data_IF_551573358910
#
_entry.id   IF_551573358910
#
_cell.length_a   1.000
_cell.length_b   1.000
_cell.length_c   1.000
_cell.angle_alpha   90.00
_cell.angle_beta   90.00
_cell.angle_gamma   90.00
#
_symmetry.space_group_name_H-M   'P 1'
#
loop_
_entity.id
_entity.type
_entity.pdbx_description
1 polymer ?
#
# COMPACT_ATOMS: atom_id res chain seq x y z
N UNK A 1 18.03 -37.06 2.42
CA UNK A 1 16.66 -35.92 3.32
C UNK A 1 17.42 -34.80 3.30
N UNK A 2 16.63 -34.03 2.60
CA UNK A 2 16.94 -32.15 2.68
C UNK A 2 16.50 -31.71 4.16
N UNK A 3 17.29 -31.71 4.98
CA UNK A 3 17.01 -30.57 6.46
C UNK A 3 16.23 -29.15 5.79
N UNK A 4 15.20 -29.23 5.91
CA UNK A 4 14.34 -27.95 5.71
C UNK A 4 15.01 -26.51 6.67
N UNK A 5 16.44 -26.02 6.35
CA UNK A 5 16.40 -25.17 6.96
C UNK A 5 15.50 -23.92 7.22
N UNK A 6 14.97 -23.93 8.76
CA UNK A 6 13.63 -22.89 9.37
C UNK A 6 14.23 -21.50 8.69
N UNK A 7 13.74 -20.97 8.05
CA UNK A 7 14.37 -19.48 8.03
C UNK A 7 13.48 -18.68 9.20
N UNK A 8 14.16 -19.05 10.32
CA UNK A 8 13.74 -18.30 11.34
C UNK A 8 14.07 -16.85 11.16
N UNK A 9 12.56 -16.22 11.16
CA UNK A 9 12.67 -14.75 11.13
C UNK A 9 13.64 -13.79 11.90
N UNK A 10 14.33 -13.41 11.59
CA UNK A 10 15.65 -12.78 12.32
C UNK A 10 15.50 -11.41 13.10
N UNK A 11 14.17 -10.98 13.30
CA UNK A 11 13.37 -10.42 13.74
C UNK A 11 12.80 -11.00 15.22
N UNK A 12 12.40 -11.99 14.74
CA UNK A 12 11.58 -12.93 16.11
C UNK A 12 12.81 -13.33 17.10
N UNK A 13 13.62 -14.14 16.67
CA UNK A 13 15.00 -14.35 16.97
C UNK A 13 15.29 -13.39 17.96
N UNK A 14 15.86 -12.01 17.53
CA UNK A 14 16.40 -10.68 18.57
C UNK A 14 15.26 -10.38 19.18
N UNK A 15 13.75 -10.31 19.40
CA UNK A 15 12.62 -10.50 20.15
C UNK A 15 13.29 -11.34 21.05
N UNK A 16 12.69 -12.58 20.87
CA UNK A 16 13.28 -13.46 21.66
C UNK A 16 14.71 -13.34 22.99
N UNK A 17 15.42 -12.99 22.40
CA UNK A 17 16.77 -12.79 22.90
C UNK A 17 16.98 -11.48 23.57
N UNK A 18 15.96 -10.82 23.29
CA UNK A 18 15.92 -9.30 24.10
C UNK A 18 15.14 -9.80 25.27
N UNK A 19 14.01 -10.75 25.36
CA UNK A 19 13.23 -11.04 26.63
C UNK A 19 13.81 -11.97 27.52
N UNK A 20 14.95 -12.55 26.62
CA UNK A 20 16.03 -13.25 27.93
C UNK A 20 16.99 -12.18 28.16
N UNK A 21 17.35 -11.60 27.75
CA UNK A 21 18.34 -10.98 28.05
C UNK A 21 17.84 -9.70 29.71
N UNK A 22 16.96 -9.36 29.00
CA UNK A 22 15.97 -8.46 30.21
C UNK A 22 15.62 -9.51 31.61
N UNK A 23 15.79 -11.09 31.73
CA UNK A 23 15.18 -11.79 32.77
C UNK A 23 16.64 -12.18 33.52
N UNK A 24 17.61 -12.31 32.56
CA UNK A 24 18.95 -12.74 32.97
C UNK A 24 19.43 -11.49 33.41
N UNK A 25 19.10 -10.23 33.35
CA UNK A 25 19.62 -8.53 33.81
C UNK A 25 18.69 -8.43 35.43
N UNK A 26 17.71 -8.53 35.51
CA UNK A 26 16.76 -8.64 36.68
C UNK A 26 16.93 -9.59 37.62
N UNK A 27 17.44 -10.82 37.34
CA UNK A 27 17.63 -12.18 38.05
C UNK A 27 19.35 -11.35 38.50
N UNK A 28 20.39 -10.98 37.94
CA UNK A 28 21.36 -10.07 38.12
C UNK A 28 21.65 -9.00 39.21
N UNK A 29 20.55 -8.21 39.05
CA UNK A 29 20.35 -7.08 39.56
C UNK A 29 19.60 -7.88 41.23
N UNK A 30 19.17 -8.97 41.36
CA UNK A 30 18.65 -9.42 42.40
C UNK A 30 19.33 -10.24 42.91
N UNK A 31 20.23 -10.93 42.82
CA UNK A 31 21.54 -11.65 43.43
C UNK A 31 22.63 -10.47 43.23
N UNK A 32 23.24 -9.59 43.24
CA UNK A 32 23.67 -8.01 43.19
C UNK A 32 23.36 -7.63 44.79
N UNK A 33 21.90 -7.43 44.87
CA UNK A 33 21.33 -6.70 46.08
C UNK A 33 21.42 -7.38 46.68
N UNK A 34 21.19 -8.88 46.89
CA UNK A 34 21.54 -9.82 47.87
C UNK A 34 22.72 -9.86 48.46
N UNK A 35 23.59 -10.01 47.79
CA UNK A 35 25.40 -9.83 47.98
C UNK A 35 25.78 -8.40 48.62
N UNK A 36 25.33 -7.75 47.88
CA UNK A 36 25.62 -6.52 48.69
C UNK A 36 25.14 -6.35 50.37
N UNK A 37 24.05 -7.00 50.23
CA UNK A 37 23.10 -7.02 52.24
C UNK A 37 24.43 -8.12 52.97
N UNK A 38 24.48 -8.86 52.45
CA UNK A 38 25.28 -9.44 52.90
C UNK A 38 26.68 -9.13 53.33
N UNK A 39 27.35 -8.66 52.19
CA UNK A 39 28.43 -7.64 52.19
C UNK A 39 28.45 -6.80 53.09
N UNK A 40 27.29 -5.97 53.39
CA UNK A 40 27.38 -5.08 54.72
C UNK A 40 27.34 -5.49 55.79
N UNK A 41 26.89 -6.36 55.76
CA UNK A 41 26.58 -7.67 57.33
C UNK A 41 27.84 -7.82 58.08
N UNK A 42 28.60 -8.67 57.00
CA UNK A 42 29.83 -8.96 57.05
C UNK A 42 30.58 -7.72 57.53
N UNK A 43 31.00 -6.92 56.42
CA UNK A 43 31.73 -5.56 56.89
C UNK A 43 31.30 -4.54 58.15
N UNK A 44 30.07 -4.63 58.58
CA UNK A 44 29.80 -4.34 59.58
C UNK A 44 30.50 -4.73 60.88
N UNK A 45 30.53 -6.10 61.16
CA UNK A 45 31.20 -7.03 61.91
C UNK A 45 32.62 -6.72 61.92
N UNK A 46 33.31 -6.90 60.65
CA UNK A 46 34.64 -6.43 60.67
C UNK A 46 35.01 -5.06 60.87
N UNK A 47 34.20 -4.22 61.00
CA UNK A 47 34.57 -2.63 61.47
C UNK A 47 34.23 -2.51 62.83
N UNK A 48 33.11 -3.06 63.43
CA UNK A 48 33.31 -3.39 64.57
C UNK A 48 34.11 -4.28 65.02
N UNK A 49 34.68 -5.32 65.21
CA UNK A 49 35.77 -6.23 65.56
C UNK A 49 37.42 -5.65 64.95
N UNK A 50 37.43 -4.62 63.86
CA UNK A 50 38.84 -3.83 63.86
C UNK A 50 38.67 -2.35 64.95
N UNK A 51 37.42 -1.92 65.29
CA UNK A 51 37.31 -0.79 66.16
C UNK A 51 37.78 -1.14 67.45
N UNK A 52 37.37 -2.50 67.93
CA UNK A 52 37.88 -2.94 69.48
C UNK A 52 39.20 -3.52 68.89
N UNK A 53 39.60 -3.60 68.22
CA UNK A 53 40.99 -4.25 68.60
C UNK A 53 42.28 -2.87 68.39
N UNK A 54 41.81 -1.75 67.50
CA UNK A 54 42.42 -0.78 67.49
C UNK A 54 42.60 -0.08 69.27
N UNK A 55 41.25 0.11 69.24
CA UNK A 55 41.13 0.51 71.13
C UNK A 55 41.92 -0.18 72.24
N UNK A 56 42.12 -1.43 72.27
CA UNK A 56 43.30 -2.12 72.88
C UNK A 56 44.36 -2.39 72.47
N UNK A 57 45.04 -1.88 71.21
CA UNK A 57 46.42 -1.37 71.09
C UNK A 57 46.21 -0.44 71.65
N UNK A 58 45.43 1.05 71.61
CA UNK A 58 46.34 2.10 71.88
C UNK A 58 45.96 1.90 73.30
N UNK A 59 45.04 1.22 73.88
CA UNK A 59 45.56 0.90 75.63
C UNK A 59 46.74 0.36 76.01
N UNK A 60 46.84 -0.86 74.84
CA UNK A 60 48.01 -1.22 75.06
C UNK A 60 49.64 -0.26 75.47
N UNK A 61 49.67 0.90 74.37
CA UNK A 61 50.72 1.84 74.39
C UNK A 61 50.41 2.61 75.79
N UNK A 62 49.29 3.09 75.89
CA UNK A 62 49.25 3.44 76.97
C UNK A 62 49.58 2.69 78.69
N UNK A 63 49.22 1.63 78.52
CA UNK A 63 49.84 1.11 79.47
C UNK A 63 51.39 1.01 79.72
N UNK A 64 52.12 0.74 78.81
CA UNK A 64 53.59 0.67 78.52
C UNK A 64 54.55 2.04 78.44
N UNK A 65 53.28 3.03 78.38
CA UNK A 65 54.28 4.37 78.83
C UNK A 65 54.17 4.91 80.41
N UNK A 66 53.17 3.95 81.17
CA UNK A 66 53.10 4.39 82.73
C UNK A 66 54.45 3.29 83.56
N UNK A 67 54.84 2.33 82.55
CA UNK A 67 56.15 1.86 83.20
C UNK A 67 57.30 2.80 83.03
N UNK A 68 58.62 2.21 84.28
CA UNK A 68 59.69 2.51 84.33
C UNK A 68 60.41 2.49 83.30
N UNK A 69 60.89 3.56 82.89
CA UNK A 69 62.01 3.50 81.38
C UNK A 69 63.24 2.68 81.29
N UNK A 70 63.09 1.22 80.90
CA UNK A 70 64.05 0.56 81.02
C UNK A 70 64.53 0.21 79.40
N UNK A 71 66.04 0.05 78.93
CA UNK A 71 65.82 -0.92 77.68
C UNK A 71 64.52 -1.98 77.05
N UNK A 72 64.09 -2.88 78.10
CA UNK A 72 63.49 -3.75 77.60
C UNK A 72 61.61 -2.77 77.06
N UNK A 73 61.73 -1.96 78.23
CA UNK A 73 60.20 -1.17 77.83
C UNK A 73 59.98 -0.21 76.88
N UNK A 74 61.71 0.00 76.46
CA UNK A 74 61.61 0.74 74.91
C UNK A 74 61.40 -0.13 73.93
N UNK A 75 62.13 -1.37 73.93
CA UNK A 75 61.65 -2.37 72.85
C UNK A 75 60.23 -2.12 72.71
N UNK A 76 59.23 -2.99 73.83
CA UNK A 76 57.91 -2.59 74.00
C UNK A 76 57.64 -1.82 74.13
N UNK A 77 57.22 -0.53 73.62
CA UNK A 77 56.62 0.65 73.45
C UNK A 77 56.76 0.77 72.03
N UNK A 78 57.99 0.48 71.29
CA UNK A 78 58.09 0.56 69.84
C UNK A 78 57.26 -0.21 69.02
N UNK A 79 57.36 -1.44 69.95
CA UNK A 79 56.79 -2.62 69.14
C UNK A 79 54.64 -2.67 69.05
N UNK A 80 54.57 -2.23 70.57
CA UNK A 80 53.07 -1.33 70.76
C UNK A 80 52.67 -0.37 70.04
N UNK A 81 53.63 0.60 69.81
CA UNK A 81 52.85 1.88 68.97
C UNK A 81 53.16 1.21 67.47
N UNK A 82 53.76 0.45 66.99
CA UNK A 82 53.77 -0.31 65.43
C UNK A 82 52.08 -0.75 65.34
N UNK A 83 51.77 -1.54 66.13
CA UNK A 83 50.72 -2.66 66.53
C UNK A 83 49.28 -1.70 66.30
N UNK A 84 49.67 -0.27 67.06
CA UNK A 84 48.40 0.65 66.80
C UNK A 84 48.17 1.33 65.91
N UNK A 85 48.85 1.66 65.43
CA UNK A 85 49.14 2.31 64.05
C UNK A 85 48.92 1.44 62.71
N UNK A 86 49.32 -0.26 63.27
CA UNK A 86 49.03 -0.95 61.95
C UNK A 86 46.84 -1.20 62.43
N UNK A 87 46.85 -1.29 63.68
CA UNK A 87 45.42 -1.85 63.93
C UNK A 87 44.30 -0.13 63.70
N UNK A 88 44.71 0.80 63.86
CA UNK A 88 44.45 1.96 63.87
C UNK A 88 43.87 2.25 61.95
N UNK A 89 44.68 1.92 61.34
CA UNK A 89 44.66 1.54 59.75
C UNK A 89 43.46 0.92 59.30
N UNK A 90 43.92 -0.54 60.07
CA UNK A 90 42.63 -1.60 59.56
C UNK A 90 41.11 -1.08 60.21
N UNK A 91 41.04 -0.46 61.02
CA UNK A 91 39.76 0.40 61.41
C UNK A 91 39.24 1.00 60.42
N UNK A 92 40.17 2.16 60.01
CA UNK A 92 39.55 3.02 58.94
C UNK A 92 39.51 2.30 57.59
N UNK A 93 40.19 1.08 56.99
CA UNK A 93 39.95 0.71 56.12
C UNK A 93 38.76 -0.48 56.25
N UNK A 94 37.89 -0.91 57.52
CA UNK A 94 37.13 -1.61 57.63
C UNK A 94 35.47 -0.81 57.75
N UNK A 95 36.13 0.37 58.04
CA UNK A 95 34.96 1.77 57.99
C UNK A 95 34.46 1.92 56.67
N UNK A 96 35.82 2.61 55.84
CA UNK A 96 35.72 2.69 54.39
C UNK A 96 34.71 1.86 53.34
N UNK A 97 35.29 0.42 53.71
CA UNK A 97 34.57 -0.71 53.01
C UNK A 97 33.15 -1.00 53.41
N UNK A 98 32.77 -0.59 54.79
CA UNK A 98 31.47 -0.28 55.08
C UNK A 98 30.79 0.58 54.50
N UNK A 99 31.50 1.48 54.04
CA UNK A 99 30.58 2.96 53.64
C UNK A 99 30.38 2.88 51.92
N UNK A 100 31.71 2.43 51.57
CA UNK A 100 30.77 2.05 50.60
C UNK A 100 30.17 1.11 49.92
N UNK A 101 29.91 -0.23 50.78
CA UNK A 101 28.84 -1.11 50.12
C UNK A 101 27.39 -0.75 50.44
N UNK A 102 27.55 0.42 51.59
CA UNK A 102 26.36 1.34 51.65
C UNK A 102 25.68 1.99 50.42
N UNK A 103 26.93 2.70 49.97
CA UNK A 103 26.84 3.70 48.76
C UNK A 103 26.74 2.80 47.85
N UNK A 104 27.09 1.36 47.17
CA UNK A 104 26.96 0.77 46.33
C UNK A 104 25.66 0.12 46.16
N UNK A 105 25.38 -0.15 47.33
CA UNK A 105 23.57 -0.49 47.45
C UNK A 105 22.34 0.40 47.33
N UNK A 106 23.02 1.50 48.01
CA UNK A 106 22.04 2.89 47.80
C UNK A 106 21.88 3.27 46.12
N UNK A 107 23.18 2.95 44.96
CA UNK A 107 23.09 3.18 43.91
C UNK A 107 22.35 2.35 43.02
N UNK A 108 22.55 1.26 43.33
CA UNK A 108 21.62 0.02 42.53
C UNK A 108 20.74 0.10 43.02
N UNK A 109 20.03 0.61 44.11
CA UNK A 109 18.51 0.42 44.29
C UNK A 109 18.27 1.81 43.69
N UNK A 110 18.97 2.38 43.41
CA UNK A 110 18.23 3.70 42.45
C UNK A 110 18.20 3.58 41.10
N UNK A 111 19.28 3.15 40.50
CA UNK A 111 19.20 2.25 39.43
C UNK A 111 17.77 1.19 39.28
N UNK A 112 17.70 0.37 39.47
CA UNK A 112 16.44 -0.63 39.76
C UNK A 112 15.48 0.45 39.21
N UNK A 113 15.29 1.17 40.41
CA UNK A 113 14.24 2.12 40.20
C UNK A 113 13.55 2.83 39.05
N UNK A 114 14.91 3.41 38.23
CA UNK A 114 15.25 4.38 37.72
C UNK A 114 15.05 3.39 35.99
N UNK A 115 14.94 2.44 36.46
CA UNK A 115 14.87 1.40 35.37
C UNK A 115 13.70 0.30 35.23
N UNK A 116 13.03 -0.14 36.12
CA UNK A 116 11.36 0.31 35.86
C UNK A 116 10.49 0.94 35.76
N UNK A 117 10.72 2.30 36.29
CA UNK A 117 10.14 3.80 35.49
C UNK A 117 10.52 3.48 33.98
N UNK A 118 11.86 3.48 33.52
CA UNK A 118 11.84 3.31 32.12
C UNK A 118 11.06 2.33 31.48
N UNK A 119 11.03 0.86 32.02
CA UNK A 119 10.48 -0.32 31.36
C UNK A 119 9.14 -0.08 31.31
N UNK A 120 8.12 0.80 32.33
CA UNK A 120 6.58 1.37 32.82
C UNK A 120 6.37 2.48 31.17
N UNK A 121 7.28 3.46 31.59
CA UNK A 121 7.07 3.99 29.97
C UNK A 121 7.17 3.70 28.82
N UNK A 122 8.10 2.57 28.52
CA UNK A 122 8.39 2.00 27.27
C UNK A 122 6.89 1.84 26.81
N UNK A 123 6.47 0.18 28.30
CA UNK A 123 5.18 -0.47 27.77
C UNK A 123 3.77 0.42 27.13
N UNK A 124 3.85 2.16 27.92
CA UNK A 124 2.60 2.91 27.92
C UNK A 124 3.09 3.42 26.70
N UNK A 125 4.18 3.85 26.25
CA UNK A 125 4.46 4.30 25.07
C UNK A 125 4.49 3.28 23.78
N UNK A 126 4.86 1.98 23.73
CA UNK A 126 4.42 1.27 23.04
C UNK A 126 2.34 0.80 22.54
N UNK A 127 1.92 0.78 23.94
CA UNK A 127 0.52 0.65 24.09
C UNK A 127 -0.32 1.89 23.63
N UNK A 128 0.26 2.64 23.57
CA UNK A 128 -0.14 3.90 22.83
C UNK A 128 -0.10 4.24 21.33
N UNK A 129 1.18 3.69 20.67
CA UNK A 129 1.43 3.63 19.45
C UNK A 129 0.52 2.64 19.05
N UNK A 130 0.39 1.38 19.79
CA UNK A 130 -0.31 0.24 18.93
C UNK A 130 -2.00 0.82 18.91
N UNK A 131 -2.20 1.43 19.68
CA UNK A 131 -3.80 2.28 19.55
C UNK A 131 -3.94 3.01 18.67
N UNK A 132 -3.15 4.04 18.39
CA UNK A 132 -2.76 4.84 17.07
C UNK A 132 -2.63 4.11 15.83
N UNK A 133 -1.86 3.14 15.55
CA UNK A 133 -2.20 2.29 14.21
C UNK A 133 -3.44 1.78 14.31
N UNK A 134 -3.81 0.85 15.29
CA UNK A 134 -5.30 -0.01 15.06
C UNK A 134 -6.44 1.70 14.97
N UNK A 135 -6.45 2.38 15.37
CA UNK A 135 -7.30 3.92 14.91
C UNK A 135 -7.23 3.98 13.14
N UNK A 136 -5.73 4.15 12.84
CA UNK A 136 -5.45 4.55 11.42
C UNK A 136 -5.86 3.81 10.62
N UNK A 137 -5.69 2.36 10.84
CA UNK A 137 -5.94 0.72 9.89
C UNK A 137 -7.44 0.97 9.79
N UNK A 138 -8.14 0.67 10.89
CA UNK A 138 -9.51 0.70 10.97
C UNK A 138 -9.88 2.11 9.70
N UNK A 139 -9.61 3.25 10.24
CA UNK A 139 -10.11 4.56 9.27
C UNK A 139 -9.38 4.62 7.81
N UNK A 140 -8.66 3.64 7.35
CA UNK A 140 -8.14 3.21 6.45
C UNK A 140 -9.29 2.10 5.48
N UNK A 141 -9.28 1.12 6.51
CA UNK A 141 -10.40 0.17 5.92
C UNK A 141 -11.95 0.83 5.49
N UNK A 142 -12.28 1.57 6.49
CA UNK A 142 -13.46 2.28 6.32
C UNK A 142 -13.54 3.04 4.95
N UNK A 143 -12.31 4.21 4.77
CA UNK A 143 -12.24 4.51 3.63
C UNK A 143 -12.52 3.37 2.26
N UNK A 144 -11.50 2.31 2.15
CA UNK A 144 -11.45 1.54 1.28
C UNK A 144 -12.50 1.01 1.12
N UNK A 145 -13.55 0.63 2.07
CA UNK A 145 -14.99 0.28 1.63
C UNK A 145 -15.89 0.97 0.88
N UNK A 146 -15.79 2.38 1.88
CA UNK A 146 -16.59 2.88 0.65
C UNK A 146 -16.19 3.70 -0.65
N UNK A 147 -14.91 3.02 -0.77
CA UNK A 147 -14.26 3.82 -2.03
C UNK A 147 -14.98 2.18 -3.22
N UNK A 148 -14.49 1.00 -2.64
CA UNK A 148 -15.18 0.09 -3.34
C UNK A 148 -16.61 -0.24 -3.53
N UNK A 149 -17.60 0.56 -2.50
CA UNK A 149 -19.16 0.64 -2.66
C UNK A 149 -19.10 1.78 -3.99
N UNK A 150 -18.53 2.48 -3.99
CA UNK A 150 -18.73 3.52 -4.88
C UNK A 150 -18.40 3.50 -6.48
N UNK A 151 -17.29 2.46 -6.81
CA UNK A 151 -16.91 2.08 -7.74
C UNK A 151 -17.51 0.73 -8.41
N UNK A 152 -18.37 0.04 -7.52
CA UNK A 152 -19.15 -0.92 -7.45
C UNK A 152 -20.34 -0.71 -8.67
N UNK A 153 -20.90 0.72 -7.94
CA UNK A 153 -22.20 1.42 -8.31
C UNK A 153 -22.08 2.09 -9.18
N UNK A 154 -20.29 2.74 -9.89
CA UNK A 154 -20.77 3.43 -11.05
C UNK A 154 -20.46 2.48 -12.15
N UNK A 155 -19.84 1.12 -11.54
CA UNK A 155 -20.13 0.09 -12.76
C UNK A 155 -21.18 -0.89 -12.96
N UNK A 156 -22.35 -1.15 -12.09
CA UNK A 156 -23.49 -0.88 -12.51
C UNK A 156 -24.11 -0.23 -13.02
N UNK A 157 -23.91 1.04 -13.14
CA UNK A 157 -24.63 2.14 -14.13
C UNK A 157 -23.95 1.72 -15.37
N UNK A 158 -22.70 2.01 -15.24
CA UNK A 158 -22.09 2.03 -16.74
C UNK A 158 -22.42 0.65 -17.87
N UNK A 159 -23.03 -0.37 -16.79
CA UNK A 159 -23.74 -1.77 -17.54
C UNK A 159 -25.03 -1.74 -18.01
N UNK A 160 -25.32 -0.90 -17.10
CA UNK A 160 -27.39 -0.36 -17.20
C UNK A 160 -27.14 0.53 -18.86
N UNK A 161 -26.13 1.87 -19.07
CA UNK A 161 -26.26 2.64 -19.90
C UNK A 161 -25.80 2.36 -21.23
N UNK A 162 -25.35 0.76 -21.14
CA UNK A 162 -24.31 0.36 -22.05
C UNK A 162 -25.82 -0.62 -22.83
N UNK A 163 -26.11 -1.77 -21.92
CA UNK A 163 -27.38 -2.87 -22.38
C UNK A 163 -28.66 -1.54 -22.81
N UNK A 164 -28.60 -0.26 -22.31
CA UNK A 164 -29.73 0.26 -22.93
C UNK A 164 -29.67 1.09 -24.58
N UNK A 165 -28.15 1.13 -24.72
CA UNK A 165 -27.45 1.69 -25.67
C UNK A 165 -27.72 0.41 -26.89
N UNK A 166 -27.05 -0.55 -26.61
CA UNK A 166 -27.20 -2.58 -27.56
C UNK A 166 -28.62 -2.31 -27.31
N UNK A 167 -29.96 -2.30 -27.04
CA UNK A 167 -31.26 -2.24 -27.20
C UNK A 167 -31.37 -1.98 -28.32
N UNK A 168 -31.12 -0.14 -28.10
CA UNK A 168 -31.60 0.60 -28.82
C UNK A 168 -30.53 0.83 -30.60
N UNK A 169 -29.74 0.08 -30.77
CA UNK A 169 -28.85 -0.28 -31.99
C UNK A 169 -29.91 -1.18 -32.37
N UNK A 170 -30.04 -2.31 -31.49
CA UNK A 170 -30.89 -3.43 -32.27
C UNK A 170 -31.84 -3.56 -32.81
N UNK A 171 -32.82 -2.06 -32.06
CA UNK A 171 -34.37 -1.31 -32.34
C UNK A 171 -34.41 -1.02 -33.92
N UNK A 172 -32.73 -0.39 -34.01
CA UNK A 172 -32.77 0.85 -34.75
C UNK A 172 -32.57 -0.75 -36.57
N UNK A 173 -31.47 -1.51 -36.08
CA UNK A 173 -30.77 -2.27 -36.86
C UNK A 173 -32.69 -3.11 -37.37
N UNK A 174 -33.55 -3.68 -36.76
CA UNK A 174 -34.27 -4.43 -37.13
C UNK A 174 -35.67 -3.54 -38.20
N UNK A 175 -35.29 -2.11 -37.57
CA UNK A 175 -36.26 -1.23 -37.99
C UNK A 175 -35.90 -1.22 -39.56
N UNK A 176 -34.77 -1.08 -39.82
CA UNK A 176 -34.15 -0.96 -40.97
C UNK A 176 -33.89 -2.34 -42.02
N UNK A 177 -33.71 -3.00 -41.09
CA UNK A 177 -33.70 -4.71 -41.92
C UNK A 177 -35.47 -4.67 -42.96
N UNK A 178 -36.24 -4.52 -41.50
CA UNK A 178 -38.18 -4.41 -42.06
C UNK A 178 -38.49 -3.64 -43.28
N UNK A 179 -37.20 -2.14 -43.55
CA UNK A 179 -37.34 -1.43 -44.55
C UNK A 179 -37.15 -1.53 -45.81
N UNK A 180 -35.81 -2.64 -45.67
CA UNK A 180 -35.43 -3.29 -47.36
C UNK A 180 -35.83 -4.49 -47.50
N UNK A 181 -36.57 -4.69 -46.43
CA UNK A 181 -37.86 -6.05 -46.91
C UNK A 181 -38.91 -5.66 -47.60
N UNK A 182 -39.16 -4.60 -47.34
CA UNK A 182 -40.86 -3.83 -47.94
C UNK A 182 -40.45 -3.49 -49.18
N UNK A 183 -39.24 -2.79 -49.73
CA UNK A 183 -38.20 -2.45 -50.38
C UNK A 183 -38.18 -3.32 -51.79
N UNK A 184 -37.63 -4.51 -51.41
CA UNK A 184 -37.76 -5.94 -51.75
C UNK A 184 -39.07 -5.95 -52.45
N UNK A 185 -39.91 -6.64 -51.97
CA UNK A 185 -41.01 -6.68 -52.19
C UNK A 185 -41.70 -5.47 -53.19
N UNK A 186 -41.45 -4.69 -53.19
CA UNK A 186 -42.27 -3.35 -54.19
C UNK A 186 -41.66 -3.61 -55.37
N UNK A 187 -40.34 -3.68 -55.57
CA UNK A 187 -39.75 -4.26 -56.77
C UNK A 187 -40.22 -5.65 -57.33
N UNK A 188 -39.96 -5.74 -56.85
CA UNK A 188 -40.61 -7.57 -57.28
C UNK A 188 -41.55 -7.00 -57.69
N UNK A 189 -42.86 -6.98 -57.11
CA UNK A 189 -44.31 -6.60 -57.75
C UNK A 189 -44.00 -5.50 -59.07
N UNK A 190 -43.19 -4.73 -58.79
CA UNK A 190 -43.20 -3.80 -60.30
C UNK A 190 -42.75 -4.33 -61.40
N UNK A 191 -41.33 -5.35 -61.40
CA UNK A 191 -41.05 -6.13 -61.69
C UNK A 191 -41.75 -7.07 -62.53
N UNK A 192 -43.13 -7.61 -61.73
CA UNK A 192 -43.82 -8.92 -62.36
C UNK A 192 -44.89 -8.04 -63.08
N UNK A 193 -45.35 -6.92 -62.55
CA UNK A 193 -46.33 -5.95 -63.32
C UNK A 193 -45.27 -5.70 -64.96
N UNK A 194 -44.18 -4.99 -64.57
CA UNK A 194 -43.72 -5.25 -66.05
C UNK A 194 -43.36 -6.16 -66.99
N UNK A 195 -43.43 -7.18 -66.63
CA UNK A 195 -42.90 -8.47 -66.85
C UNK A 195 -44.20 -8.98 -67.55
N UNK A 196 -45.83 -8.68 -66.99
CA UNK A 196 -46.87 -9.08 -67.43
C UNK A 196 -47.40 -8.23 -68.32
N UNK A 197 -47.13 -6.62 -68.68
CA UNK A 197 -47.20 -5.69 -69.60
C UNK A 197 -46.30 -6.11 -70.81
N UNK A 198 -45.20 -6.45 -70.84
CA UNK A 198 -44.28 -7.30 -72.06
C UNK A 198 -44.95 -7.98 -72.69
N UNK A 199 -45.40 -9.27 -72.04
CA UNK A 199 -46.36 -10.63 -72.11
C UNK A 199 -47.77 -10.24 -73.00
N UNK A 200 -48.00 -8.74 -72.67
CA UNK A 200 -49.22 -8.40 -73.30
C UNK A 200 -48.86 -7.81 -74.54
N UNK A 201 -47.86 -6.77 -74.58
CA UNK A 201 -47.43 -6.32 -75.80
C UNK A 201 -46.93 -7.23 -77.43
N UNK A 202 -46.16 -8.65 -76.82
CA UNK A 202 -45.84 -9.45 -77.51
C UNK A 202 -46.78 -10.49 -78.21
N UNK A 203 -47.94 -10.64 -77.27
CA UNK A 203 -49.11 -11.26 -77.56
C UNK A 203 -50.46 -10.39 -78.90
N UNK A 204 -49.95 -9.11 -78.43
CA UNK A 204 -50.52 -7.91 -79.65
C UNK A 204 -50.10 -8.09 -80.70
N UNK A 205 -48.22 -8.00 -80.73
CA UNK A 205 -47.32 -7.98 -81.60
C UNK A 205 -47.30 -8.94 -82.86
N UNK A 206 -48.05 -10.47 -82.13
CA UNK A 206 -48.08 -11.21 -83.19
C UNK A 206 -49.24 -11.35 -83.52
N UNK A 207 -50.26 -11.15 -83.33
CA UNK A 207 -51.77 -10.79 -83.50
C UNK A 207 -51.78 -9.97 -85.22
N UNK A 208 -50.79 -8.86 -84.88
CA UNK A 208 -50.35 -7.74 -85.49
C UNK A 208 -49.43 -8.15 -87.12
N UNK A 209 -48.94 -9.33 -86.63
CA UNK A 209 -48.20 -10.38 -87.93
C UNK A 209 -48.59 -10.58 -88.75
N UNK A 210 -49.72 -11.69 -88.37
CA UNK A 210 -50.28 -12.23 -88.77
C UNK A 210 -51.52 -11.26 -89.56
N UNK A 211 -51.96 -9.83 -89.36
CA UNK A 211 -52.01 -9.18 -90.06
C UNK A 211 -51.86 -8.67 -91.29
N UNK A 212 -50.23 -8.73 -91.29
CA UNK A 212 -49.59 -7.92 -92.10
C UNK A 212 -49.08 -9.02 -93.16
N UNK A 213 -49.41 -10.54 -93.08
CA UNK A 213 -49.44 -11.69 -93.92
C UNK A 213 -50.29 -11.35 -94.51
N UNK A 214 -51.64 -10.93 -94.42
CA UNK A 214 -52.37 -10.92 -95.13
C UNK A 214 -52.54 -9.33 -95.75
N UNK A 215 -52.01 -8.34 -95.84
CA UNK A 215 -51.72 -7.58 -96.44
C UNK A 215 -50.66 -7.39 -97.60
N UNK A 216 -49.48 -8.53 -97.26
CA UNK A 216 -48.57 -8.46 -98.02
C UNK A 216 -49.29 -9.09 -99.95
N UNK A 217 -50.18 -10.01 -100.10
CA UNK A 217 -50.79 -10.71 -101.15
C UNK A 217 -51.23 -9.13 -102.19
N UNK A 218 -51.87 -8.29 -101.56
CA UNK A 218 -52.61 -7.59 -102.47
C UNK A 218 -51.90 -6.26 -103.11
N UNK A 219 -50.92 -6.17 -102.94
CA UNK A 219 -50.49 -4.60 -103.66
C UNK A 219 -49.09 -5.10 -105.02
N UNK A 220 -49.34 -5.89 -105.26
CA UNK A 220 -48.61 -5.57 -107.03
C UNK A 220 -49.79 -4.63 -107.77
N UNK A 221 -50.23 -3.97 -107.82
CA UNK A 221 -50.92 -3.12 -108.92
C UNK A 221 -50.52 -1.78 -109.32
N UNK A 222 -49.85 -1.10 -109.82
CA UNK A 222 -49.76 0.28 -109.92
C UNK A 222 -49.28 1.13 -109.09
N UNK A 223 -47.92 1.95 -109.08
CA UNK A 223 -47.20 2.76 -110.42
C UNK A 223 -47.77 3.69 -110.51
N UNK A 224 -47.49 4.82 -110.20
CA UNK A 224 -46.33 6.13 -111.20
C UNK A 224 -46.02 7.04 -109.96
N UNK A 225 -44.68 7.51 -110.56
CA UNK A 225 -43.76 8.61 -109.78
C UNK A 225 -44.01 10.24 -109.97
N UNK A 226 -43.63 11.53 -109.82
CA UNK A 226 -42.10 11.20 -108.94
C UNK A 226 -42.04 12.36 -107.65
N UNK A 227 -41.12 12.43 -106.87
CA UNK A 227 -39.86 12.82 -106.74
C UNK A 227 -39.52 14.13 -106.78
N UNK A 228 -38.61 14.72 -106.19
CA UNK A 228 -37.84 14.38 -104.99
C UNK A 228 -37.16 16.07 -104.40
N UNK A 229 -36.79 16.43 -103.18
CA UNK A 229 -35.39 16.81 -102.58
C UNK A 229 -35.60 17.03 -101.18
N UNK A 230 -35.64 16.75 -99.64
CA UNK A 230 -33.65 16.15 -99.32
C UNK A 230 -33.23 17.58 -98.92
N UNK A 231 -32.63 17.62 -97.94
CA UNK A 231 -32.50 17.26 -96.74
C UNK A 231 -31.42 18.47 -95.80
N UNK A 232 -31.85 18.70 -94.57
CA UNK A 232 -30.46 18.42 -93.14
C UNK A 232 -29.89 19.73 -92.64
N UNK A 233 -29.58 19.83 -91.38
CA UNK A 233 -29.80 19.00 -90.04
C UNK A 233 -29.29 19.26 -88.95
N UNK A 234 -30.14 18.98 -87.50
CA UNK A 234 -29.25 19.07 -86.49
C UNK A 234 -28.76 20.10 -86.04
N UNK A 235 -28.42 20.54 -84.84
CA UNK A 235 -28.64 19.64 -83.21
C UNK A 235 -28.13 20.68 -82.03
N UNK A 236 -28.47 20.56 -80.90
CA UNK A 236 -28.52 20.62 -79.78
C UNK A 236 -28.04 21.98 -78.77
N UNK A 237 -28.88 22.45 -77.64
CA UNK A 237 -28.39 22.34 -76.07
C UNK A 237 -27.88 23.20 -75.67
N UNK A 238 -28.72 24.52 -74.95
CA UNK A 238 -28.27 24.88 -73.57
C UNK A 238 -26.86 24.10 -72.43
N UNK A 239 -26.55 24.99 -71.67
CA UNK A 239 -26.96 25.97 -70.92
C UNK A 239 -25.64 27.49 -70.37
N UNK A 240 -26.28 28.22 -70.09
CA UNK A 240 -25.86 29.25 -69.30
C UNK A 240 -24.81 28.78 -67.63
N UNK A 241 -23.89 29.46 -67.66
CA UNK A 241 -23.43 30.24 -66.41
C UNK A 241 -23.82 29.64 -65.13
N UNK A 242 -22.97 30.07 -64.10
CA UNK A 242 -21.50 30.33 -63.39
C UNK A 242 -21.60 30.18 -61.85
N UNK A 243 -20.50 29.90 -61.29
CA UNK A 243 -19.41 31.17 -60.65
C UNK A 243 -19.93 31.54 -59.53
N UNK A 244 -19.87 32.15 -58.22
CA UNK A 244 -18.02 31.92 -57.85
C UNK A 244 -18.74 31.67 -56.18
N UNK A 245 -17.52 31.23 -55.46
CA UNK A 245 -17.01 31.90 -54.21
C UNK A 245 -17.75 31.87 -53.31
N UNK A 246 -17.42 32.06 -52.23
CA UNK A 246 -16.50 32.14 -51.05
C UNK A 246 -16.05 31.75 -49.82
N UNK A 247 -14.73 32.42 -48.86
CA UNK A 247 -14.25 31.72 -48.36
C UNK A 247 -13.81 32.06 -47.09
N UNK A 248 -13.87 31.78 -45.53
CA UNK A 248 -13.51 32.71 -44.88
C UNK A 248 -13.59 31.68 -43.37
N UNK A 249 -12.81 31.65 -42.36
CA UNK A 249 -11.80 31.98 -42.00
C UNK A 249 -11.41 31.26 -40.58
N UNK A 250 -10.29 30.74 -39.94
CA UNK A 250 -10.07 29.62 -38.74
C UNK A 250 -10.88 30.23 -37.15
N UNK A 251 -10.12 28.95 -36.48
CA UNK A 251 -10.12 28.32 -35.20
C UNK A 251 -9.58 29.78 -34.51
N UNK A 252 -9.61 29.32 -32.84
CA UNK A 252 -9.37 28.47 -32.03
C UNK A 252 -10.28 28.82 -30.30
N UNK A 253 -10.39 27.75 -30.26
CA UNK A 253 -9.84 26.86 -28.76
C UNK A 253 -10.58 27.48 -27.45
N UNK A 254 -11.22 26.65 -26.50
CA UNK A 254 -11.06 26.28 -24.91
C UNK A 254 -10.33 27.52 -24.78
N UNK A 255 -11.45 27.81 -22.67
CA UNK A 255 -10.87 27.83 -21.70
C UNK A 255 -11.13 27.29 -20.90
N UNK A 256 -10.35 26.74 -19.94
CA UNK A 256 -10.33 26.11 -18.79
C UNK A 256 -9.83 27.18 -17.64
N UNK A 257 -11.19 27.35 -16.80
CA UNK A 257 -10.67 27.53 -15.62
C UNK A 257 -11.66 27.33 -14.71
#
# INVERSE_FOLDING_TARGET
>A
MAVSKKSVDPIKEIKSNIAKLEKQLAAAQQKQLASLKKEITKNSKAASDAAKKSKAASAKVAAISKKKKTPATAKQAIAAKKAATAAKSNAAAAKSALAQAKADLQSLSTEIKQENAITSAVAKAKAALAKKKAAAEKKAAAKAKVAAKKAAARAKLAAKKAAARAKVKARKAAAKAKAAAKAKLAKEKQAAKKAAAKAKAAAKAKAAKEKLAAKKAAAKAKAKKPAAKKVTAKVKKKPAAKKVSSKAKKKPAAKKK
#
